data_IF_842639879661
#
_entry.id   IF_842639879661
#
_cell.length_a   1.000
_cell.length_b   1.000
_cell.length_c   1.000
_cell.angle_alpha   90.00
_cell.angle_beta   90.00
_cell.angle_gamma   90.00
#
_symmetry.space_group_name_H-M   'P 1'
#
loop_
_entity.id
_entity.type
_entity.pdbx_description
1 polymer ?
#
# COMPACT_ATOMS: atom_id res chain seq x y z
N UNK A 1 4.26 0.73 -0.74
CA UNK A 1 3.64 -0.60 -0.05
C UNK A 1 2.24 -0.91 -0.02
N UNK A 2 1.90 -2.14 0.05
CA UNK A 2 0.71 -2.29 0.13
C UNK A 2 0.78 -3.90 0.64
N UNK A 3 -0.15 -4.20 1.76
CA UNK A 3 -0.63 -5.81 1.97
C UNK A 3 -1.57 -6.23 1.19
N UNK A 4 -2.22 -7.86 1.55
CA UNK A 4 -2.22 -8.56 0.79
C UNK A 4 -3.72 -8.88 2.07
N UNK A 5 -4.53 -7.67 1.41
CA UNK A 5 -5.48 -7.46 2.58
C UNK A 5 -6.77 -6.48 1.40
N UNK A 6 -7.94 -5.98 2.25
CA UNK A 6 -9.12 -5.74 1.29
C UNK A 6 -8.85 -4.13 0.85
N UNK A 7 -7.96 -3.37 1.28
CA UNK A 7 -7.48 -2.39 1.17
C UNK A 7 -6.61 -2.34 0.24
N UNK A 8 -5.31 -3.22 -0.04
CA UNK A 8 -4.45 -3.27 -0.89
C UNK A 8 -4.73 -3.71 -2.52
N UNK A 9 -6.06 -4.52 -2.54
CA UNK A 9 -6.42 -4.85 -3.15
C UNK A 9 -7.51 -3.73 -3.98
N UNK A 10 -7.74 -3.04 -3.16
CA UNK A 10 -8.72 -1.79 -3.62
C UNK A 10 -7.86 -0.91 -4.20
N UNK A 11 -6.77 -0.45 -3.88
CA UNK A 11 -6.07 0.42 -4.18
C UNK A 11 -5.33 -0.13 -5.45
N UNK A 12 -4.89 -1.03 -6.17
CA UNK A 12 -4.87 -1.69 -6.95
C UNK A 12 -5.57 -1.49 -8.07
N UNK A 13 -6.88 -1.79 -7.53
CA UNK A 13 -8.18 -1.86 -8.25
C UNK A 13 -7.92 -0.01 -9.25
N UNK A 14 -8.23 0.90 -7.95
CA UNK A 14 -8.35 1.85 -8.47
C UNK A 14 -7.35 2.71 -9.51
N UNK A 15 -5.69 2.52 -8.83
CA UNK A 15 -4.77 2.40 -9.89
C UNK A 15 -5.14 2.11 -11.44
N UNK A 16 -4.95 0.20 -11.89
CA UNK A 16 -5.53 0.43 -12.94
C UNK A 16 -6.19 1.08 -13.32
N UNK A 17 -7.85 1.23 -13.25
CA UNK A 17 -8.77 2.14 -13.61
C UNK A 17 -8.51 3.54 -14.01
N UNK A 18 -7.68 4.05 -13.13
CA UNK A 18 -6.68 5.40 -13.76
C UNK A 18 -5.75 5.01 -14.69
N UNK A 19 -5.17 3.66 -14.68
CA UNK A 19 -4.60 3.37 -16.40
C UNK A 19 -2.48 4.06 -15.51
N UNK A 20 -2.69 3.51 -13.76
CA UNK A 20 -1.23 4.15 -13.17
C UNK A 20 -0.81 2.34 -13.34
N UNK A 21 0.78 2.80 -13.72
CA UNK A 21 1.58 1.88 -13.49
C UNK A 21 1.79 1.22 -12.00
N UNK A 22 1.42 -0.23 -12.03
CA UNK A 22 1.77 -0.68 -10.58
C UNK A 22 3.05 -1.38 -10.07
N UNK A 23 3.66 -1.49 -11.13
CA UNK A 23 5.18 -2.45 -11.43
C UNK A 23 6.13 -1.79 -9.81
N UNK A 24 6.15 -0.93 -9.50
CA UNK A 24 6.46 -0.67 -8.54
C UNK A 24 5.68 -0.45 -6.70
N UNK A 25 4.79 -0.76 -6.98
CA UNK A 25 3.88 -1.63 -6.07
C UNK A 25 3.89 -2.78 -5.42
N UNK A 26 4.61 -2.83 -4.02
CA UNK A 26 5.04 -3.98 -3.19
C UNK A 26 4.00 -4.57 -2.44
N UNK A 27 3.87 -5.72 -2.85
CA UNK A 27 3.10 -6.36 -1.68
C UNK A 27 3.71 -7.26 -0.26
N UNK A 28 3.14 -7.21 0.77
CA UNK A 28 3.55 -7.89 1.60
C UNK A 28 2.94 -8.59 2.18
N UNK A 29 2.70 -9.97 2.30
CA UNK A 29 1.94 -11.11 3.14
C UNK A 29 1.90 -10.68 4.30
N UNK A 30 3.01 -10.86 4.90
CA UNK A 30 2.79 -11.23 6.55
C UNK A 30 3.27 -9.57 7.10
N UNK A 31 2.65 -9.24 8.27
CA UNK A 31 3.34 -8.51 9.50
C UNK A 31 3.14 -6.83 8.64
N UNK A 32 2.24 -6.87 7.22
CA UNK A 32 1.74 -5.83 6.94
C UNK A 32 0.16 -5.25 6.56
N UNK A 33 0.26 -4.89 7.41
CA UNK A 33 -1.58 -3.77 7.16
C UNK A 33 -1.38 -2.55 5.78
N UNK A 34 -2.02 -2.75 4.76
CA UNK A 34 -2.50 -1.61 4.07
C UNK A 34 -2.44 -0.10 5.04
N UNK A 35 -1.75 0.95 4.83
CA UNK A 35 -1.87 1.65 5.64
C UNK A 35 -3.11 2.93 5.26
N UNK A 36 -4.19 3.16 6.09
CA UNK A 36 -5.47 3.38 5.88
C UNK A 36 -5.59 4.03 6.98
N UNK A 37 -6.83 5.81 6.61
CA UNK A 37 -6.75 6.37 7.63
C UNK A 37 -8.06 6.04 7.67
N UNK A 38 -9.38 6.08 8.34
CA UNK A 38 -10.63 5.94 7.93
C UNK A 38 -11.17 6.60 9.30
N UNK A 39 -12.37 7.41 8.54
CA UNK A 39 -13.44 8.34 9.66
C UNK A 39 -14.58 7.72 9.07
N UNK A 40 -15.09 6.77 10.25
CA UNK A 40 -16.43 6.51 10.46
C UNK A 40 -17.10 7.66 10.30
N UNK A 41 -18.45 7.89 10.06
CA UNK A 41 -19.85 8.92 10.36
C UNK A 41 -20.92 8.30 10.91
N UNK A 42 -21.71 8.50 12.04
CA UNK A 42 -22.82 7.93 12.19
C UNK A 42 -23.77 9.19 12.32
N UNK A 43 -24.78 9.09 11.54
CA UNK A 43 -25.86 10.08 11.77
C UNK A 43 -25.27 10.79 10.92
N UNK A 44 -24.10 11.46 10.58
CA UNK A 44 -23.34 12.81 9.90
C UNK A 44 -22.84 13.48 10.57
N UNK A 45 -22.64 12.64 11.42
CA UNK A 45 -21.23 12.62 12.81
C UNK A 45 -20.01 11.95 12.38
N UNK A 46 -18.69 12.93 12.24
CA UNK A 46 -17.74 11.91 12.51
C UNK A 46 -17.16 11.92 13.41
N UNK A 47 -16.94 10.56 13.32
CA UNK A 47 -16.30 10.21 14.74
C UNK A 47 -14.98 9.96 14.70
N UNK A 48 -14.10 9.42 15.96
CA UNK A 48 -12.73 9.27 16.02
C UNK A 48 -11.95 8.29 14.75
N UNK A 49 -11.25 8.79 13.80
CA UNK A 49 -10.22 7.94 13.04
C UNK A 49 -9.83 6.66 13.65
N UNK A 50 -9.74 6.35 12.57
CA UNK A 50 -9.06 4.38 12.42
C UNK A 50 -7.89 4.16 11.55
N UNK A 51 -6.76 4.40 12.23
CA UNK A 51 -5.67 4.08 11.82
C UNK A 51 -5.21 2.62 11.25
N UNK A 52 -5.12 2.02 10.10
CA UNK A 52 -4.57 0.75 9.69
C UNK A 52 -3.38 0.49 9.14
N UNK A 53 -2.44 -0.11 9.37
CA UNK A 53 -1.27 -0.30 8.95
C UNK A 53 0.05 0.31 10.15
N UNK A 54 -0.43 1.17 11.16
CA UNK A 54 0.30 1.69 12.54
C UNK A 54 1.89 0.45 12.92
N UNK A 55 1.76 -0.96 12.99
CA UNK A 55 2.30 -1.60 13.43
C UNK A 55 3.51 -2.13 12.30
N UNK A 56 3.19 -2.10 10.94
CA UNK A 56 3.61 -2.67 9.80
C UNK A 56 5.38 -2.66 10.15
N UNK A 57 6.11 -3.70 9.67
CA UNK A 57 7.27 -4.42 9.49
C UNK A 57 7.42 -5.13 8.64
N UNK A 58 8.74 -4.51 7.95
CA UNK A 58 9.04 -4.72 6.47
C UNK A 58 10.26 -5.89 6.84
N UNK A 59 10.00 -6.77 6.22
CA UNK A 59 10.38 -8.04 6.49
C UNK A 59 11.90 -8.09 5.32
N UNK A 60 12.90 -8.95 5.61
CA UNK A 60 14.50 -8.43 4.70
C UNK A 60 13.76 -8.59 2.84
N UNK A 61 13.31 -9.86 2.75
CA UNK A 61 12.89 -10.38 1.45
C UNK A 61 12.25 -9.02 0.27
N UNK A 62 11.54 -8.33 1.64
CA UNK A 62 10.36 -7.84 0.57
C UNK A 62 11.07 -5.90 0.59
N UNK A 63 12.19 -6.31 1.48
CA UNK A 63 13.26 -4.90 1.74
C UNK A 63 13.73 -4.84 0.40
N UNK A 64 14.53 -6.10 0.21
CA UNK A 64 15.38 -6.63 -1.45
C UNK A 64 15.12 -6.22 -2.62
N UNK A 65 13.55 -6.40 -2.95
CA UNK A 65 12.80 -6.64 -3.79
C UNK A 65 12.06 -5.13 -4.07
N UNK A 66 11.77 -4.32 -2.96
CA UNK A 66 11.52 -3.06 -3.12
C UNK A 66 12.86 -1.83 -3.72
N UNK A 67 14.15 -2.44 -3.26
CA UNK A 67 15.30 -1.73 -3.65
C UNK A 67 15.74 -2.35 -5.23
N UNK A 68 15.53 -3.60 -5.22
CA UNK A 68 15.34 -3.98 -6.83
C UNK A 68 15.03 -3.33 -7.53
N UNK A 69 13.50 -3.12 -6.96
CA UNK A 69 12.80 -2.63 -8.23
C UNK A 69 12.93 -1.19 -8.46
N UNK A 70 13.16 -0.26 -7.13
CA UNK A 70 13.92 0.95 -7.24
C UNK A 70 15.62 1.29 -8.25
N UNK A 71 15.93 0.43 -8.14
CA UNK A 71 17.25 0.38 -8.89
C UNK A 71 17.14 0.19 -10.25
N UNK A 72 16.22 -0.74 -10.90
CA UNK A 72 15.25 -0.80 -12.06
C UNK A 72 14.89 -0.03 -12.49
N UNK A 73 13.99 0.89 -11.61
CA UNK A 73 13.30 2.05 -12.23
C UNK A 73 14.05 3.37 -12.50
N UNK A 74 14.92 3.29 -11.94
CA UNK A 74 16.08 4.45 -11.83
C UNK A 74 17.30 4.54 -13.26
N UNK A 75 17.28 2.94 -13.45
CA UNK A 75 18.17 3.02 -14.54
C UNK A 75 17.90 3.24 -15.79
N UNK A 76 15.80 2.99 -15.78
CA UNK A 76 15.03 3.61 -16.68
C UNK A 76 14.75 5.05 -16.99
N UNK A 77 14.72 6.19 -16.14
CA UNK A 77 15.14 6.98 -15.63
C UNK A 77 15.84 7.63 -16.54
N UNK A 78 15.17 8.87 -17.88
CA UNK A 78 15.75 9.57 -18.47
C UNK A 78 16.52 10.92 -17.69
#
# INVERSE_FOLDING_TARGET
MIGDDVFGREMLDLLHRQKVDTAGLITQKDGWSTNVYAKPYVDLVEKERIDFGRFNVICPATADKLLATLERAITNLD
#
